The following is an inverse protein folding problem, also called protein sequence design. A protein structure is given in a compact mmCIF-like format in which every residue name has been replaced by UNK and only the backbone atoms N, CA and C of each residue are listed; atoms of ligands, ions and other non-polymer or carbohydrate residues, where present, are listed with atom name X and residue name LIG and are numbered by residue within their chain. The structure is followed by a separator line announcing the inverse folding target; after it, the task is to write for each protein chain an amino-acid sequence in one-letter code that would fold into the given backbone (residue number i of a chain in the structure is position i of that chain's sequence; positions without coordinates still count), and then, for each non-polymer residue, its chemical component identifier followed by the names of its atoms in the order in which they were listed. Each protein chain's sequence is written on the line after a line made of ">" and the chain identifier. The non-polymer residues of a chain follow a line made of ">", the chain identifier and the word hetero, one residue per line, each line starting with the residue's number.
data_IF_149770099946
#
_entry.id   IF_149770099946
#
_cell.length_a   1.000
_cell.length_b   1.000
_cell.length_c   1.000
_cell.angle_alpha   90.00
_cell.angle_beta   90.00
_cell.angle_gamma   90.00
#
_symmetry.space_group_name_H-M   'P 1'
#
loop_
_entity.id
_entity.type
_entity.pdbx_description
1 polymer ?
#
# COMPACT_ATOMS: atom_id res chain seq x y z
N UNK A 1 9.86 1.59 -12.94
CA UNK A 1 10.72 0.98 -11.72
C UNK A 1 10.92 1.77 -10.84
N UNK A 2 11.24 0.81 -9.09
CA UNK A 2 11.37 1.30 -8.43
C UNK A 2 12.14 2.35 -7.80
N UNK A 3 12.12 2.80 -6.94
CA UNK A 3 13.44 4.22 -7.03
C UNK A 3 14.59 3.31 -5.80
N UNK A 4 13.36 2.63 -5.29
CA UNK A 4 14.24 2.17 -4.19
C UNK A 4 13.00 0.60 -3.48
N UNK A 5 14.51 -0.28 -3.60
CA UNK A 5 13.87 -1.96 -3.58
C UNK A 5 14.93 -1.77 -2.16
N UNK A 6 13.66 -2.39 -1.41
CA UNK A 6 14.27 -3.30 0.32
C UNK A 6 14.47 -4.58 -0.13
N UNK A 7 15.22 -5.29 0.39
CA UNK A 7 15.09 -7.00 0.45
C UNK A 7 14.70 -7.44 1.58
N UNK A 8 14.60 -8.88 1.89
CA UNK A 8 13.91 -9.07 3.29
C UNK A 8 15.06 -8.89 4.76
N UNK A 9 15.91 -7.84 4.61
CA UNK A 9 16.68 -7.65 6.28
C UNK A 9 15.20 -6.09 6.73
N UNK A 10 14.74 -6.50 7.98
CA UNK A 10 13.95 -5.65 8.40
C UNK A 10 14.69 -4.37 8.41
N UNK A 11 15.97 -4.43 8.99
CA UNK A 11 16.77 -3.02 9.48
C UNK A 11 16.13 -1.99 8.34
N UNK A 12 17.38 -2.72 7.17
CA UNK A 12 16.65 -1.49 5.54
C UNK A 12 15.11 -1.44 5.72
N UNK A 13 14.02 -1.92 6.13
CA UNK A 13 12.86 -1.25 5.88
C UNK A 13 12.36 -0.29 6.69
N UNK A 14 13.28 -0.71 7.87
CA UNK A 14 12.72 0.54 9.29
C UNK A 14 13.55 1.59 8.70
N UNK A 15 14.86 1.64 8.13
CA UNK A 15 15.54 3.27 7.49
C UNK A 15 14.87 3.53 6.53
N UNK A 16 14.39 2.82 5.52
CA UNK A 16 13.43 3.11 5.11
C UNK A 16 12.00 3.75 4.94
N UNK A 17 11.06 3.50 5.84
CA UNK A 17 9.76 4.24 6.39
C UNK A 17 10.36 5.07 7.18
N UNK A 18 11.86 4.85 7.88
CA UNK A 18 11.84 6.35 8.65
C UNK A 18 12.09 7.38 7.66
N UNK A 19 12.87 7.45 6.68
CA UNK A 19 13.20 8.67 5.79
C UNK A 19 11.86 8.76 5.05
N UNK A 20 10.93 7.66 4.75
CA UNK A 20 9.37 8.26 4.29
C UNK A 20 8.40 8.93 5.32
N UNK A 21 8.91 8.47 6.51
CA UNK A 21 7.78 9.64 7.76
C UNK A 21 8.79 11.03 7.43
N UNK A 22 9.73 11.33 8.06
CA UNK A 22 10.83 12.46 7.88
C UNK A 22 10.01 13.08 6.51
N UNK A 23 10.50 12.20 5.46
CA UNK A 23 9.67 13.15 3.98
C UNK A 23 8.16 13.90 4.21
N UNK A 24 7.06 12.55 4.57
CA UNK A 24 6.22 12.78 4.94
C UNK A 24 5.56 14.25 6.02
N UNK A 25 6.66 14.15 7.38
CA UNK A 25 6.88 15.61 7.80
C UNK A 25 6.96 16.87 7.47
N UNK A 26 8.29 16.42 6.43
CA UNK A 26 8.88 17.65 5.79
C UNK A 26 7.51 18.02 4.78
N UNK A 27 6.47 17.86 4.00
CA UNK A 27 6.00 18.00 3.19
C UNK A 27 4.60 18.68 3.91
N UNK A 28 4.54 18.03 5.11
CA UNK A 28 3.47 18.76 6.21
C UNK A 28 3.81 20.14 6.70
N UNK A 29 4.74 21.05 6.89
CA UNK A 29 5.51 21.97 7.02
C UNK A 29 5.38 22.63 5.20
N UNK A 30 5.45 22.25 4.17
CA UNK A 30 5.57 22.47 2.85
C UNK A 30 3.94 23.31 3.18
N UNK A 31 3.22 22.24 3.07
CA UNK A 31 1.68 22.36 2.89
C UNK A 31 1.27 23.29 3.62
N UNK A 32 1.47 23.40 5.45
CA UNK A 32 1.36 24.44 6.08
C UNK A 32 1.77 26.17 5.73
N UNK A 33 2.98 25.73 5.26
CA UNK A 33 3.26 27.01 4.25
C UNK A 33 2.78 27.43 3.26
N UNK A 34 2.31 26.76 2.43
CA UNK A 34 1.64 26.78 1.01
C UNK A 34 0.08 27.44 1.54
N UNK A 35 -0.54 27.19 3.07
CA UNK A 35 -1.95 27.35 3.09
C UNK A 35 -3.03 25.93 2.08
N UNK A 36 -2.35 25.03 2.12
CA UNK A 36 -2.46 23.83 1.67
C UNK A 36 -2.81 22.17 2.60
N UNK A 37 -4.19 21.55 2.90
CA UNK A 37 -4.16 20.87 3.57
C UNK A 37 -4.22 19.66 3.21
N UNK A 38 -3.64 18.99 1.56
CA UNK A 38 -3.23 17.65 0.97
C UNK A 38 -2.48 18.17 -0.31
N UNK A 39 -1.40 17.45 -0.76
CA UNK A 39 -1.19 16.86 -1.81
C UNK A 39 -2.20 16.92 -3.41
N UNK A 40 -2.45 18.33 -4.10
CA UNK A 40 -2.82 18.06 -5.08
C UNK A 40 -2.23 17.61 -6.70
N UNK A 41 -2.78 17.44 -7.44
CA UNK A 41 -1.87 17.06 -8.70
C UNK A 41 -1.35 18.38 -9.50
N UNK A 42 -1.75 19.47 -9.12
CA UNK A 42 -1.43 21.11 -9.76
C UNK A 42 -0.07 21.29 -8.59
N UNK A 43 0.11 20.69 -7.43
CA UNK A 43 0.84 21.50 -6.27
C UNK A 43 2.19 21.19 -7.11
N UNK A 44 2.42 20.21 -7.79
CA UNK A 44 4.01 19.50 -8.34
C UNK A 44 4.20 18.55 -7.34
N UNK A 45 4.14 18.31 -6.49
CA UNK A 45 4.90 17.35 -5.17
C UNK A 45 4.55 15.99 -6.06
N UNK A 46 5.43 15.23 -6.34
CA UNK A 46 5.39 13.94 -6.70
C UNK A 46 4.80 13.21 -5.55
N UNK A 47 4.26 11.84 -5.86
CA UNK A 47 3.59 11.22 -5.00
C UNK A 47 4.98 10.00 -4.48
N UNK A 48 4.75 9.61 -3.04
CA UNK A 48 5.26 7.85 -3.20
C UNK A 48 4.58 7.24 -2.56
N UNK A 49 4.95 5.95 -3.68
CA UNK A 49 4.01 5.26 -3.46
C UNK A 49 4.82 3.86 -2.90
N UNK A 50 4.55 3.24 -1.42
CA UNK A 50 4.95 2.41 -1.21
C UNK A 50 4.09 1.46 -0.94
N UNK A 51 5.01 -0.05 -1.92
CA UNK A 51 4.60 -1.07 -1.83
C UNK A 51 5.53 -2.34 -0.92
N UNK A 52 4.46 -3.10 -0.32
CA UNK A 52 4.43 -3.99 1.10
C UNK A 52 4.48 -5.30 0.16
N UNK A 53 4.96 -6.27 -0.90
CA UNK A 53 4.75 -7.53 -0.65
C UNK A 53 3.67 -8.50 0.42
N UNK A 54 4.69 -8.50 1.23
CA UNK A 54 4.28 -9.73 2.01
C UNK A 54 4.47 -8.95 3.78
N UNK A 55 3.53 -8.48 3.79
CA UNK A 55 3.53 -7.45 5.17
C UNK A 55 3.45 -8.70 6.66
N UNK A 56 2.79 -9.63 6.48
CA UNK A 56 3.82 -10.62 7.40
C UNK A 56 4.80 -11.36 7.97
N UNK A 57 5.76 -10.82 6.97
CA UNK A 57 7.14 -10.65 7.07
C UNK A 57 8.05 -10.10 7.82
N UNK A 58 7.59 -8.85 7.54
CA UNK A 58 7.99 -7.86 8.70
C UNK A 58 8.09 -7.74 10.10
N UNK A 59 6.17 -7.95 10.10
CA UNK A 59 5.77 -7.99 11.42
C UNK A 59 5.89 -9.36 11.81
N UNK A 60 6.75 -10.39 11.34
CA UNK A 60 6.86 -11.70 12.14
C UNK A 60 7.98 -11.99 12.70
N UNK A 61 9.26 -11.14 12.42
CA UNK A 61 10.21 -10.60 12.66
C UNK A 61 11.00 -11.16 14.13
N UNK A 62 11.63 -12.13 14.15
CA UNK A 62 12.56 -12.31 15.71
C UNK A 62 12.82 -11.44 16.85
N UNK A 63 12.84 -10.44 15.95
CA UNK A 63 13.48 -9.35 17.03
C UNK A 63 12.11 -8.40 17.32
N UNK A 64 11.48 -8.42 18.23
CA UNK A 64 10.64 -7.37 18.92
C UNK A 64 10.63 -6.11 18.87
N UNK A 65 11.98 -5.46 18.88
CA UNK A 65 11.68 -4.05 18.70
C UNK A 65 11.55 -4.04 17.36
N UNK A 66 12.21 -4.41 16.30
CA UNK A 66 12.13 -4.44 14.93
C UNK A 66 10.89 -4.33 14.60
N UNK A 67 10.30 -5.51 14.99
CA UNK A 67 8.77 -5.43 14.28
C UNK A 67 8.42 -4.72 14.82
N UNK A 68 8.08 -4.26 16.13
CA UNK A 68 7.02 -3.17 16.73
C UNK A 68 7.21 -1.48 16.16
N UNK A 69 8.80 -1.65 16.11
CA UNK A 69 8.81 -0.21 15.01
C UNK A 69 7.91 -0.28 13.54
N UNK A 70 8.33 -1.38 12.85
CA UNK A 70 7.66 -1.30 11.53
C UNK A 70 6.41 -1.26 11.60
N UNK A 71 5.66 -2.01 12.77
CA UNK A 71 4.60 -2.11 12.95
C UNK A 71 3.81 -0.36 13.14
N UNK A 72 4.36 0.51 14.09
CA UNK A 72 4.83 2.11 14.17
C UNK A 72 4.88 2.90 13.05
N UNK A 73 5.76 2.76 12.67
CA UNK A 73 6.22 3.60 11.27
C UNK A 73 5.32 3.45 9.79
N UNK A 74 4.57 2.07 9.41
CA UNK A 74 3.64 1.89 8.96
C UNK A 74 2.16 2.42 9.20
N UNK A 75 1.64 2.16 10.93
CA UNK A 75 0.59 2.35 11.37
C UNK A 75 0.34 4.46 11.01
N UNK A 76 1.79 4.80 11.27
CA UNK A 76 1.88 6.72 11.01
C UNK A 76 1.70 6.75 9.82
N UNK A 77 2.73 6.00 8.33
CA UNK A 77 2.48 6.26 7.12
C UNK A 77 1.74 6.22 6.93
N UNK A 78 0.17 4.90 6.99
CA UNK A 78 -1.14 4.57 6.53
C UNK A 78 -1.82 5.79 7.13
N UNK A 79 -2.11 6.34 8.23
CA UNK A 79 -2.93 7.09 9.19
C UNK A 79 -2.54 8.30 8.39
N UNK A 80 -1.85 9.16 8.20
CA UNK A 80 -1.30 10.52 7.75
C UNK A 80 -1.01 10.74 6.47
N UNK A 81 -0.40 9.33 5.64
CA UNK A 81 0.21 9.55 4.25
C UNK A 81 -0.16 10.40 3.36
N UNK A 82 -1.79 9.63 3.48
CA UNK A 82 -2.40 10.59 2.06
C UNK A 82 -2.42 12.02 1.88
N UNK A 83 -2.71 12.71 2.95
CA UNK A 83 -2.61 13.88 2.71
C UNK A 83 -1.06 14.67 2.35
N UNK A 84 -0.27 14.07 3.01
CA UNK A 84 1.46 14.38 2.06
C UNK A 84 1.60 13.75 0.95
N UNK A 85 0.90 13.05 0.08
CA UNK A 85 0.96 12.23 -0.99
C UNK A 85 2.04 10.71 -0.96
N UNK A 86 1.82 10.41 0.51
CA UNK A 86 2.50 9.18 0.67
C UNK A 86 1.11 8.23 0.54
N UNK A 87 1.54 6.83 -0.51
CA UNK A 87 0.75 6.11 -0.57
C UNK A 87 0.92 4.83 0.05
N UNK A 88 0.35 3.94 0.34
CA UNK A 88 0.72 2.76 1.24
C UNK A 88 0.01 1.67 0.55
N UNK A 89 0.28 0.71 -0.12
CA UNK A 89 -0.15 -0.84 -0.62
C UNK A 89 0.28 -1.86 0.26
N UNK A 90 -0.68 -2.21 0.77
CA UNK A 90 0.73 -3.67 1.23
C UNK A 90 -0.25 -5.21 1.23
N UNK A 91 0.30 -6.44 0.61
CA UNK A 91 -0.32 -7.40 0.48
C UNK A 91 0.08 -8.16 1.65
N UNK A 92 -0.89 -9.43 2.20
CA UNK A 92 -0.06 -10.55 2.62
C UNK A 92 -0.98 -11.44 2.65
N UNK A 93 -0.32 -12.95 2.40
CA UNK A 93 -0.70 -14.10 2.47
C UNK A 93 -1.46 -14.79 3.49
N UNK A 94 -0.98 -13.66 4.73
CA UNK A 94 -1.18 -14.51 6.33
C UNK A 94 -1.99 -12.98 7.24
N UNK A 95 -3.35 -12.68 6.80
CA UNK A 95 -3.90 -11.20 7.30
C UNK A 95 -4.04 -11.48 8.99
N UNK A 96 -4.29 -12.95 9.72
CA UNK A 96 -4.28 -12.96 10.54
C UNK A 96 -3.32 -12.34 12.00
N UNK A 97 -2.83 -13.52 12.34
CA UNK A 97 -2.58 -13.20 14.30
C UNK A 97 -1.11 -12.35 13.43
N UNK A 98 -0.46 -12.37 12.52
CA UNK A 98 0.65 -11.78 12.13
C UNK A 98 0.71 -9.89 11.90
N UNK A 99 -0.50 -9.55 11.33
CA UNK A 99 -0.89 -8.22 11.14
C UNK A 99 -1.83 -7.88 12.26
N UNK A 100 -1.06 -6.49 12.72
CA UNK A 100 -2.12 -6.18 14.05
C UNK A 100 -3.94 -5.40 13.66
N UNK A 101 -4.99 -5.60 14.23
CA UNK A 101 -6.09 -5.24 13.59
C UNK A 101 -5.89 -3.75 13.95
N UNK A 102 -5.25 -2.86 14.52
CA UNK A 102 -5.09 -1.74 14.48
C UNK A 102 -4.45 -0.55 13.43
N UNK A 103 -4.11 -1.75 12.73
CA UNK A 103 -3.06 -1.73 11.44
C UNK A 103 -3.39 -1.72 10.25
N UNK A 104 -4.70 -2.94 9.93
CA UNK A 104 -5.42 -3.57 9.12
C UNK A 104 -6.65 -2.41 9.12
N UNK A 105 -7.41 -1.90 10.26
CA UNK A 105 -8.27 -0.92 9.91
C UNK A 105 -8.22 0.40 9.23
N UNK A 106 -6.70 1.14 9.87
CA UNK A 106 -6.10 1.59 8.90
C UNK A 106 -6.72 2.18 7.48
N UNK A 107 -6.51 0.71 7.32
CA UNK A 107 -6.85 0.62 4.94
C UNK A 107 -8.20 0.91 5.05
N UNK A 108 -8.45 2.51 4.24
CA UNK A 108 -9.58 2.13 4.01
C UNK A 108 -10.15 1.79 2.71
N UNK A 109 -9.37 1.52 2.33
CA UNK A 109 -9.60 0.02 1.15
C UNK A 109 -9.09 -1.03 1.25
N UNK A 110 -9.50 -2.65 1.35
CA UNK A 110 -9.30 -3.82 1.50
C UNK A 110 -9.51 -4.49 0.32
N UNK A 111 -9.07 -5.38 0.16
CA UNK A 111 -8.92 -6.62 -0.76
C UNK A 111 -8.49 -7.90 -0.74
N UNK A 112 -10.00 -8.50 -0.20
CA UNK A 112 -10.08 -9.90 -0.19
C UNK A 112 -10.48 -10.95 -1.14
N UNK A 113 -9.15 -11.35 -2.06
CA UNK A 113 -8.97 -12.22 -2.57
C UNK A 113 -9.66 -13.57 -2.50
N UNK A 114 -9.65 -14.76 -2.98
CA UNK A 114 -10.01 -16.33 -2.53
C UNK A 114 -8.80 -16.47 -1.04
N UNK A 115 -10.08 -16.36 0.09
CA UNK A 115 -9.99 -17.13 1.16
C UNK A 115 -9.91 -18.71 1.22
N UNK A 116 -9.57 -18.90 2.11
CA UNK A 116 -9.63 -21.07 2.80
C UNK A 116 -10.68 -20.81 3.44
N UNK A 117 -11.05 -19.48 4.68
CA UNK A 117 -12.25 -20.10 5.41
C UNK A 117 -13.40 -18.34 5.73
N UNK A 118 -14.11 -18.30 5.73
CA UNK A 118 -15.34 -17.23 6.17
C UNK A 118 -14.51 -16.19 7.34
N UNK A 119 -13.65 -16.67 8.17
CA UNK A 119 -12.90 -16.13 8.87
C UNK A 119 -12.01 -15.11 8.43
N UNK A 120 -11.57 -15.76 7.89
CA UNK A 120 -10.05 -15.42 7.07
C UNK A 120 -10.61 -13.82 5.98
N UNK A 121 -11.95 -13.95 5.45
CA UNK A 121 -12.71 -13.14 4.43
C UNK A 121 -13.02 -12.03 5.93
N UNK A 122 -13.13 -12.04 6.57
CA UNK A 122 -13.80 -11.37 7.71
C UNK A 122 -12.94 -10.74 8.74
N UNK A 123 -11.43 -11.81 8.52
CA UNK A 123 -10.53 -10.77 9.14
C UNK A 123 -9.76 -9.81 8.03
N UNK A 124 -9.82 -9.65 6.76
CA UNK A 124 -9.73 -8.44 5.42
C UNK A 124 -10.59 -7.62 5.64
N UNK A 125 -11.63 -8.16 5.17
CA UNK A 125 -13.12 -6.76 5.08
C UNK A 125 -13.22 -6.13 6.08
N UNK A 126 -13.46 -7.32 7.39
CA UNK A 126 -14.11 -6.49 8.73
C UNK A 126 -14.89 -7.68 8.80
N UNK A 127 -15.62 -7.97 10.58
CA UNK A 127 -16.02 -8.66 11.03
C UNK A 127 -18.00 -9.08 10.45
N UNK A 128 -18.73 -9.92 10.83
CA UNK A 128 -19.63 -9.54 10.33
C UNK A 128 -19.90 -10.05 8.77
N UNK A 129 -18.98 -9.66 7.61
CA UNK A 129 -18.90 -9.25 6.66
C UNK A 129 -19.62 -10.71 5.60
N UNK A 130 -18.87 -11.80 6.13
CA UNK A 130 -19.32 -13.01 5.53
C UNK A 130 -20.65 -13.24 5.95
N UNK A 131 -21.03 -13.64 7.47
CA UNK A 131 -22.51 -13.55 7.56
C UNK A 131 -23.37 -13.26 6.73
N UNK A 132 -22.68 -11.80 6.22
CA UNK A 132 -23.83 -10.64 5.68
C UNK A 132 -23.53 -10.95 4.32
N UNK A 133 -22.93 -12.13 3.53
CA UNK A 133 -22.88 -12.82 1.99
C UNK A 133 -21.88 -12.53 1.68
N UNK A 134 -21.02 -11.43 2.03
CA UNK A 134 -19.86 -10.61 1.57
C UNK A 134 -18.70 -11.84 1.86
N UNK A 135 -18.64 -12.68 1.38
CA UNK A 135 -17.58 -14.10 1.91
C UNK A 135 -16.54 -14.55 0.64
N UNK A 136 -15.23 -14.38 1.03
CA UNK A 136 -14.01 -14.34 -0.09
C UNK A 136 -13.94 -15.89 -0.07
N UNK A 137 -13.87 -16.41 0.74
CA UNK A 137 -14.32 -17.81 0.94
C UNK A 137 -14.94 -18.73 -0.24
N UNK A 138 -16.41 -17.98 -1.02
CA UNK A 138 -16.83 -18.78 -1.82
C UNK A 138 -16.48 -18.51 -2.76
N UNK A 139 -15.69 -17.76 -3.23
CA UNK A 139 -14.62 -17.31 -4.55
C UNK A 139 -14.59 -19.09 -4.90
N UNK A 140 -14.35 -19.66 -6.30
CA UNK A 140 -14.25 -20.44 -6.80
C UNK A 140 -13.01 -21.04 -7.34
N UNK A 141 -12.05 -21.53 -6.68
CA UNK A 141 -10.39 -22.10 -6.96
C UNK A 141 -10.07 -21.27 -8.75
N UNK A 142 -11.03 -21.83 -9.59
CA UNK A 142 -10.72 -21.62 -11.33
C UNK A 142 -10.94 -20.39 -11.05
N UNK A 143 -11.62 -19.29 -10.33
CA UNK A 143 -11.40 -17.73 -10.49
C UNK A 143 -10.54 -16.40 -10.01
N UNK A 144 -9.35 -17.18 -11.02
CA UNK A 144 -8.10 -16.43 -10.56
C UNK A 144 -7.98 -14.69 -11.07
N UNK A 145 -7.90 -14.00 -9.75
CA UNK A 145 -7.93 -12.13 -9.83
C UNK A 145 -9.36 -12.01 -9.17
N UNK A 146 -10.31 -12.49 -9.35
CA UNK A 146 -11.75 -12.64 -8.64
C UNK A 146 -11.55 -12.09 -6.90
N UNK A 147 -12.12 -11.73 -6.53
CA UNK A 147 -12.22 -10.99 -4.99
C UNK A 147 -13.03 -10.21 -4.18
N UNK A 148 -13.47 -9.70 -3.42
CA UNK A 148 -14.24 -8.87 -2.75
C UNK A 148 -13.54 -7.61 -2.11
N UNK A 149 -13.62 -6.35 -2.88
CA UNK A 149 -12.82 -4.95 -2.42
C UNK A 149 -13.89 -4.47 -1.45
N UNK A 150 -13.52 -3.66 -0.21
CA UNK A 150 -14.22 -2.50 0.77
C UNK A 150 -13.34 -1.38 0.06
N UNK A 151 -14.20 -0.27 0.24
CA UNK A 151 -14.08 0.63 -0.16
C UNK A 151 -14.72 1.69 1.39
N UNK A 152 -14.11 2.52 1.27
CA UNK A 152 -14.56 3.73 2.81
C UNK A 152 -15.97 3.89 2.91
N UNK A 153 -16.79 3.36 3.80
CA UNK A 153 -18.37 3.44 4.30
C UNK A 153 -19.03 3.17 3.04
N UNK A 154 -18.63 1.83 2.42
CA UNK A 154 -19.80 1.01 1.14
C UNK A 154 -19.48 -0.44 1.80
N UNK A 155 -20.57 -1.18 1.44
CA UNK A 155 -20.64 -2.52 0.90
C UNK A 155 -19.42 -3.49 0.43
N UNK A 156 -18.76 -4.36 0.77
CA UNK A 156 -17.90 -5.19 0.04
C UNK A 156 -18.50 -5.29 -1.78
N UNK A 157 -17.86 -4.71 -2.27
CA UNK A 157 -18.19 -4.99 -3.92
C UNK A 157 -17.22 -6.27 -4.57
N UNK A 158 -17.95 -7.29 -5.73
CA UNK A 158 -17.17 -8.55 -6.13
C UNK A 158 -16.64 -7.57 -7.69
N UNK A 159 -15.36 -7.65 -7.18
CA UNK A 159 -14.25 -7.36 -8.35
C UNK A 159 -13.55 -8.46 -9.30
N UNK A 160 -13.04 -8.39 -10.45
CA UNK A 160 -12.22 -9.30 -10.86
C UNK A 160 -11.05 -8.07 -11.27
N UNK A 161 -9.77 -8.35 -11.41
CA UNK A 161 -8.62 -8.06 -11.39
C UNK A 161 -8.26 -8.43 -12.61
N UNK A 162 -7.34 -7.40 -13.68
CA UNK A 162 -6.59 -7.35 -14.92
C UNK A 162 -6.03 -8.47 -14.55
N UNK A 163 -5.81 -9.56 -15.74
CA UNK A 163 -4.75 -10.56 -16.06
C UNK A 163 -3.56 -9.96 -16.82
N UNK A 164 -2.40 -9.64 -16.47
CA UNK A 164 -1.82 -8.72 -17.20
C UNK A 164 -0.75 -10.40 -17.54
N UNK A 165 0.11 -10.13 -18.80
CA UNK A 165 1.85 -11.17 -19.09
C UNK A 165 2.47 -10.75 -18.49
N UNK A 166 3.55 -11.77 -19.18
CA UNK A 166 4.78 -10.72 -19.04
C UNK A 166 5.28 -9.94 -19.40
N UNK A 167 5.13 -10.10 -20.64
CA UNK A 167 5.19 -9.15 -22.13
C UNK A 167 4.21 -7.73 -21.91
N UNK A 168 2.95 -8.01 -20.91
CA UNK A 168 2.39 -6.52 -21.07
C UNK A 168 3.13 -5.46 -19.76
N UNK A 169 3.36 -6.79 -18.80
CA UNK A 169 4.03 -5.83 -17.37
C UNK A 169 5.44 -5.79 -18.14
N UNK A 170 6.43 -6.11 -18.91
CA UNK A 170 7.74 -5.23 -19.35
C UNK A 170 7.09 -3.86 -20.36
N UNK A 171 6.44 -3.95 -20.84
CA UNK A 171 5.69 -2.46 -21.71
C UNK A 171 5.48 -1.76 -20.99
N UNK A 172 4.87 -1.83 -19.91
CA UNK A 172 4.35 -0.95 -18.56
C UNK A 172 5.50 -0.91 -18.24
N UNK A 173 6.85 -1.22 -17.89
CA UNK A 173 7.92 -1.01 -17.46
C UNK A 173 8.67 0.03 -18.43
N UNK A 174 8.51 -0.20 -19.08
CA UNK A 174 9.55 0.55 -20.49
C UNK A 174 8.58 1.29 -20.52
N UNK A 175 7.63 1.44 -20.55
CA UNK A 175 7.13 3.25 -20.66
C UNK A 175 7.29 3.92 -19.46
N UNK A 176 6.99 3.35 -18.53
CA UNK A 176 7.28 4.26 -16.87
C UNK A 176 8.91 4.64 -16.70
N UNK A 177 9.33 4.01 -17.48
CA UNK A 177 11.45 4.25 -17.23
C UNK A 177 11.21 5.59 -18.50
N UNK A 178 10.82 5.37 -19.51
CA UNK A 178 10.64 6.41 -20.75
C UNK A 178 10.04 8.03 -19.97
N UNK A 179 8.81 8.02 -19.41
CA UNK A 179 8.59 9.14 -18.75
C UNK A 179 9.10 9.35 -17.66
N UNK A 180 9.91 8.76 -16.99
CA UNK A 180 11.02 9.08 -15.65
C UNK A 180 12.10 9.90 -16.40
N UNK A 181 12.53 9.36 -17.14
CA UNK A 181 13.75 10.04 -17.86
C UNK A 181 13.25 11.68 -18.59
N UNK A 182 12.14 11.32 -19.42
CA UNK A 182 11.39 12.57 -19.76
C UNK A 182 11.36 13.86 -18.39
N UNK A 183 10.23 13.34 -17.81
CA UNK A 183 10.51 14.12 -16.33
C UNK A 183 11.65 14.57 -15.37
N UNK A 184 13.01 13.97 -15.58
CA UNK A 184 14.04 14.33 -15.28
C UNK A 184 15.13 15.51 -16.15
N UNK A 185 14.93 14.69 -17.31
CA UNK A 185 15.54 16.10 -18.45
C UNK A 185 14.73 16.87 -18.29
N UNK A 186 13.27 17.34 -18.12
CA UNK A 186 12.72 18.67 -18.02
C UNK A 186 13.17 19.05 -17.12
N UNK A 187 13.03 18.81 -15.90
CA UNK A 187 13.83 19.39 -14.55
C UNK A 187 14.94 19.95 -14.60
N UNK A 188 15.89 19.20 -14.90
CA UNK A 188 17.32 19.50 -15.21
C UNK A 188 17.65 20.35 -16.40
N UNK A 189 16.72 20.69 -17.26
CA UNK A 189 16.59 21.88 -18.59
C UNK A 189 16.56 22.96 -18.35
N UNK A 190 15.47 22.73 -17.40
CA UNK A 190 15.41 24.48 -16.98
C UNK A 190 16.10 25.38 -16.19
N UNK A 191 17.32 24.87 -15.74
CA UNK A 191 18.70 25.52 -14.93
C UNK A 191 19.41 26.17 -16.13
N UNK A 192 19.33 26.50 -17.55
CA UNK A 192 20.06 27.14 -18.69
C UNK A 192 19.68 28.45 -18.94
#
# INVERSE_FOLDING_TARGET
>A
MAEQLVGPECEQAVELLRALQREMDARYRELLALGLRKVRREDGLALHLVVVDELAFYLSDSDRKLRQEVAELLRDLVARGRAAGVIVVAATQKPGADVPTALRDLFGFRLALRCNTPQASDTILGQGWASSGYDASTVAGGQRGVGLLLAEGERPARIKTFHLSDAQIGAIVERAGARRADAWLAATGSEG
#
